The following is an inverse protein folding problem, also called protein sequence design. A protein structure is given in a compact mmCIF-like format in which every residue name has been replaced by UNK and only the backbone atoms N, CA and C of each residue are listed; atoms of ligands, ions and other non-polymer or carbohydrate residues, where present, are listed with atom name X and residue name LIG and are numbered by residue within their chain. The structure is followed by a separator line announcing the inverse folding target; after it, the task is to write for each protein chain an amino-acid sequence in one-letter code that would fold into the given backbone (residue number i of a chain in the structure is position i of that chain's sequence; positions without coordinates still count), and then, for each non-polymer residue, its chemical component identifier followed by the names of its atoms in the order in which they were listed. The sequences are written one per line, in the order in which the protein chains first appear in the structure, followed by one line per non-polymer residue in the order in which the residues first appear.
data_IF_149368772931
#
_entry.id   IF_149368772931
#
_cell.length_a   1.000
_cell.length_b   1.000
_cell.length_c   1.000
_cell.angle_alpha   90.00
_cell.angle_beta   90.00
_cell.angle_gamma   90.00
#
_symmetry.space_group_name_H-M   'P 1'
#
loop_
_entity.id
_entity.type
_entity.pdbx_description
1 polymer ?
#
# COMPACT_ATOMS: atom_id res chain seq x y z
N UNK A 1 18.45 -9.65 -1.93
CA UNK A 1 17.16 -9.89 -1.63
C UNK A 1 16.47 -10.47 -2.55
N UNK A 2 15.23 -11.43 -2.62
CA UNK A 2 14.95 -11.90 -3.46
C UNK A 2 13.55 -10.98 -3.54
N UNK A 3 12.71 -10.84 -4.27
CA UNK A 3 11.77 -10.08 -4.55
C UNK A 3 10.30 -11.17 -4.29
N UNK A 4 9.93 -11.95 -2.76
CA UNK A 4 9.28 -13.00 -3.06
C UNK A 4 8.03 -12.78 -2.03
N UNK A 5 7.51 -13.72 -1.52
CA UNK A 5 5.64 -13.50 -0.86
C UNK A 5 6.19 -13.22 0.36
N UNK A 6 7.46 -13.26 1.17
CA UNK A 6 7.97 -13.51 2.22
C UNK A 6 8.26 -11.91 2.44
N UNK A 7 9.55 -11.27 1.61
CA UNK A 7 9.72 -10.22 1.77
C UNK A 7 8.49 -9.34 1.35
N UNK A 8 7.73 -9.37 0.83
CA UNK A 8 6.20 -8.82 0.64
C UNK A 8 5.57 -8.34 2.24
N UNK A 9 5.51 -9.87 2.92
CA UNK A 9 4.55 -10.00 3.81
C UNK A 9 5.84 -9.07 4.74
N UNK A 10 6.75 -9.28 4.99
CA UNK A 10 7.66 -8.24 6.09
C UNK A 10 7.46 -7.14 6.11
N UNK A 11 7.53 -6.32 4.55
CA UNK A 11 7.32 -5.13 4.01
C UNK A 11 6.14 -4.72 4.48
N UNK A 12 5.15 -5.80 4.48
CA UNK A 12 3.71 -4.95 5.16
C UNK A 12 3.76 -5.08 6.77
N UNK A 13 4.45 -5.94 7.46
CA UNK A 13 4.64 -5.81 8.25
C UNK A 13 5.56 -4.20 8.84
N UNK A 14 6.10 -4.31 8.41
CA UNK A 14 7.44 -2.76 8.76
C UNK A 14 6.72 -1.80 7.97
N UNK A 15 6.03 -1.51 7.60
CA UNK A 15 4.67 -0.37 7.58
C UNK A 15 3.77 -0.59 8.46
N UNK A 16 3.43 -1.53 9.22
CA UNK A 16 2.13 -1.51 10.08
C UNK A 16 3.10 -0.86 11.56
N UNK A 17 4.28 -1.30 11.59
CA UNK A 17 4.45 -0.76 12.90
C UNK A 17 5.75 0.40 13.14
N UNK A 18 6.32 0.64 11.20
CA UNK A 18 7.16 1.90 11.11
C UNK A 18 6.89 3.36 11.97
N UNK A 19 7.36 4.05 12.83
CA UNK A 19 7.12 5.10 13.26
C UNK A 19 7.93 6.31 12.51
N UNK A 20 7.11 7.38 12.34
CA UNK A 20 7.85 8.52 12.20
C UNK A 20 8.67 8.97 12.66
N UNK A 21 8.99 10.15 12.46
CA UNK A 21 10.14 10.81 13.27
C UNK A 21 9.75 11.43 14.48
N UNK A 22 8.59 11.78 14.54
CA UNK A 22 7.61 12.19 15.53
C UNK A 22 7.07 11.13 16.51
N UNK A 23 7.57 10.26 16.34
CA UNK A 23 7.18 8.60 16.84
C UNK A 23 5.58 8.31 16.79
N UNK A 24 5.35 8.71 15.85
CA UNK A 24 3.28 8.30 15.48
C UNK A 24 3.55 7.09 14.23
N UNK A 25 2.63 6.18 14.61
CA UNK A 25 2.67 5.13 13.30
C UNK A 25 1.74 5.78 11.75
N UNK A 26 2.62 5.18 10.60
CA UNK A 26 2.29 5.50 9.52
C UNK A 26 0.70 5.95 9.58
N UNK A 27 0.00 6.91 8.99
CA UNK A 27 -1.27 6.73 8.54
C UNK A 27 -1.98 5.68 7.16
N UNK A 28 -3.18 5.36 7.54
CA UNK A 28 -3.80 4.56 6.55
C UNK A 28 -3.18 4.84 5.42
N UNK A 29 -3.29 6.66 5.24
CA UNK A 29 -3.57 6.86 3.46
C UNK A 29 -1.50 6.89 3.15
N UNK A 30 -0.79 6.52 3.94
CA UNK A 30 0.30 6.76 3.83
C UNK A 30 1.00 5.36 3.39
N UNK A 31 0.51 4.38 4.51
CA UNK A 31 0.73 3.03 4.13
C UNK A 31 0.13 2.44 3.17
N UNK A 32 -1.39 2.98 2.45
CA UNK A 32 -1.61 2.84 1.20
C UNK A 32 -0.80 2.86 0.28
N UNK A 33 -0.34 4.33 0.02
CA UNK A 33 0.56 4.54 -0.95
C UNK A 33 1.75 3.79 -1.26
N UNK A 34 2.52 3.15 -0.45
CA UNK A 34 3.65 2.58 -0.64
C UNK A 34 3.02 1.16 -1.46
N UNK A 35 1.88 0.52 -0.42
CA UNK A 35 1.33 -0.49 -0.85
C UNK A 35 1.34 -0.55 -2.31
N UNK A 36 0.63 0.92 -2.91
CA UNK A 36 0.02 0.94 -4.01
C UNK A 36 1.37 0.51 -5.39
N UNK A 37 2.20 1.35 -4.66
CA UNK A 37 3.37 1.67 -5.55
C UNK A 37 4.10 -0.11 -5.30
N UNK A 38 3.95 -0.52 -4.39
CA UNK A 38 4.53 -2.29 -4.52
C UNK A 38 3.77 -2.71 -5.23
N UNK A 39 2.70 -2.97 -5.48
CA UNK A 39 1.56 -3.73 -6.05
C UNK A 39 1.67 -3.31 -7.94
N UNK A 40 1.95 -2.13 -8.05
CA UNK A 40 2.39 -2.02 -9.51
C UNK A 40 3.27 -2.20 -9.35
N UNK A 41 4.83 -2.39 -9.14
CA UNK A 41 5.90 -2.82 -9.11
C UNK A 41 5.71 -4.44 -9.27
N UNK A 42 5.11 -5.20 -8.83
CA UNK A 42 4.93 -6.38 -8.79
C UNK A 42 3.89 -6.91 -9.70
N UNK A 43 3.16 -6.37 -10.31
CA UNK A 43 2.57 -6.57 -11.32
C UNK A 43 3.38 -6.22 -12.61
N UNK A 44 3.95 -5.23 -12.59
CA UNK A 44 5.01 -4.92 -14.10
C UNK A 44 5.71 -6.24 -13.74
N UNK A 45 6.19 -6.83 -12.95
CA UNK A 45 7.35 -7.85 -13.05
C UNK A 45 6.92 -8.72 -13.29
N UNK A 46 5.78 -8.88 -12.56
CA UNK A 46 4.57 -10.41 -13.85
C UNK A 46 4.16 -10.51 -15.15
N UNK A 47 4.31 -9.50 -15.52
CA UNK A 47 3.46 -8.68 -16.78
C UNK A 47 5.04 -8.85 -17.98
N UNK A 48 6.35 -8.54 -17.34
CA UNK A 48 7.35 -8.80 -17.82
C UNK A 48 8.12 -10.24 -18.06
N UNK A 49 7.25 -11.27 -17.32
CA UNK A 49 8.12 -12.54 -17.18
C UNK A 49 9.07 -12.63 -16.03
N UNK A 50 9.35 -11.24 -15.21
CA UNK A 50 10.56 -11.83 -14.09
C UNK A 50 9.86 -12.47 -12.76
N UNK A 51 8.59 -12.80 -12.66
CA UNK A 51 7.88 -13.61 -12.04
C UNK A 51 7.02 -14.65 -12.15
N UNK A 52 7.24 -15.98 -11.84
CA UNK A 52 6.62 -17.22 -12.63
C UNK A 52 4.70 -16.83 -11.87
N UNK A 53 4.62 -16.24 -11.04
CA UNK A 53 3.40 -16.02 -10.30
C UNK A 53 2.95 -14.34 -9.86
N UNK A 54 1.63 -13.89 -10.01
CA UNK A 54 1.39 -12.70 -9.70
C UNK A 54 0.89 -12.15 -7.99
N UNK A 55 2.18 -12.07 -7.73
CA UNK A 55 2.53 -11.69 -6.47
C UNK A 55 1.51 -10.25 -6.11
N UNK A 56 1.29 -9.70 -6.80
CA UNK A 56 0.48 -8.26 -6.60
C UNK A 56 -0.72 -8.53 -6.20
N UNK A 57 -1.36 -9.61 -6.26
CA UNK A 57 -2.88 -10.01 -5.93
C UNK A 57 -2.74 -10.54 -4.45
N UNK A 58 -1.32 -10.85 -3.48
CA UNK A 58 -1.38 -11.10 -2.16
C UNK A 58 -1.44 -9.67 -1.44
N UNK A 59 -1.56 -8.44 -1.93
CA UNK A 59 -1.11 -7.28 -1.55
C UNK A 59 -2.27 -6.71 -1.17
N UNK A 60 -2.61 -6.91 0.21
CA UNK A 60 -4.46 -6.54 0.50
C UNK A 60 -4.02 -4.62 0.91
N UNK A 61 -4.77 -3.98 0.09
CA UNK A 61 -5.12 -2.29 0.44
C UNK A 61 -5.96 -2.02 1.34
N UNK A 62 -5.62 -0.82 2.67
CA UNK A 62 -6.11 -1.04 3.66
C UNK A 62 -7.65 0.20 2.93
N UNK A 63 -8.48 -0.06 3.89
CA UNK A 63 -9.35 0.60 2.92
C UNK A 63 -9.48 2.48 3.79
N UNK A 64 -9.69 3.08 2.31
CA UNK A 64 -9.66 4.44 3.42
C UNK A 64 -11.02 4.92 3.42
N UNK A 65 -11.32 5.75 4.68
CA UNK A 65 -12.41 6.11 5.39
C UNK A 65 -13.26 7.32 3.95
N UNK A 66 -14.35 6.53 3.39
CA UNK A 66 -15.30 7.18 1.85
C UNK A 66 -15.63 9.23 2.62
N UNK A 67 -14.63 9.62 1.98
CA UNK A 67 -14.64 11.16 2.61
C UNK A 67 -15.98 11.78 1.33
N UNK A 68 -16.61 12.28 2.00
CA UNK A 68 -17.39 13.09 0.96
C UNK A 68 -16.64 13.80 0.25
N UNK A 69 -17.00 14.46 -1.34
CA UNK A 69 -16.41 15.43 -2.16
C UNK A 69 -16.48 16.76 -1.77
N UNK A 70 -15.11 17.53 -1.47
CA UNK A 70 -15.10 18.55 -1.14
C UNK A 70 -16.32 19.74 -1.96
N UNK A 71 -16.87 19.19 -2.62
CA UNK A 71 -17.99 19.90 -3.25
C UNK A 71 -19.21 20.22 -2.51
N UNK A 72 -19.57 18.93 -2.22
CA UNK A 72 -20.56 18.46 -0.98
C UNK A 72 -20.43 19.30 0.24
N UNK A 73 -19.42 19.13 0.60
CA UNK A 73 -18.79 20.03 2.07
C UNK A 73 -18.96 21.28 2.12
N UNK A 74 -18.70 22.05 1.04
CA UNK A 74 -19.28 23.54 0.90
C UNK A 74 -20.34 23.84 0.85
N UNK A 75 -21.52 23.00 0.60
CA UNK A 75 -22.81 23.32 0.54
C UNK A 75 -23.43 23.17 1.86
N UNK A 76 -22.74 22.75 2.90
CA UNK A 76 -23.34 21.78 4.33
C UNK A 76 -22.92 23.20 4.74
N UNK A 77 -22.42 23.73 4.84
CA UNK A 77 -21.73 24.98 5.88
C UNK A 77 -22.63 26.35 5.90
#
# INVERSE_FOLDING_TARGET
MQFNRDALHLFQEDLAYRLTAKGKQLSVSTREKYLCSVRGFARYLYATDYLTADLSKTITLPKQPKRLPKVILEYVR
#
